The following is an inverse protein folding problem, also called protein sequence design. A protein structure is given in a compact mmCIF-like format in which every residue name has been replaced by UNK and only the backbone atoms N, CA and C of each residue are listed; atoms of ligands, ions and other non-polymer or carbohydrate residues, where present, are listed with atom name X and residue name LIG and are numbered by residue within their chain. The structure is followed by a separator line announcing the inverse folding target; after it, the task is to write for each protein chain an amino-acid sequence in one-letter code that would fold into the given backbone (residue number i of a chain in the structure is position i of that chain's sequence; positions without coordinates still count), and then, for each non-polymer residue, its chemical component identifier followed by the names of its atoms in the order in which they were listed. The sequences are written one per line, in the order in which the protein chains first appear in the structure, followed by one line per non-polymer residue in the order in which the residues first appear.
data_IF_476635630156
#
_entry.id   IF_476635630156
#
_cell.length_a   1.000
_cell.length_b   1.000
_cell.length_c   1.000
_cell.angle_alpha   90.00
_cell.angle_beta   90.00
_cell.angle_gamma   90.00
#
_symmetry.space_group_name_H-M   'P 1'
#
loop_
_entity.id
_entity.type
_entity.pdbx_description
1 polymer ?
#
# COMPACT_ATOMS: atom_id res chain seq x y z
N UNK A 1 9.95 75.69 65.63
CA UNK A 1 8.44 75.30 64.78
C UNK A 1 9.13 74.83 63.35
N UNK A 2 8.86 73.37 63.27
CA UNK A 2 8.72 73.10 61.59
C UNK A 2 9.78 72.82 60.69
N UNK A 3 10.38 71.86 60.64
CA UNK A 3 10.68 70.95 59.15
C UNK A 3 10.16 69.95 59.13
N UNK A 4 8.86 69.72 58.70
CA UNK A 4 8.40 68.11 57.97
C UNK A 4 7.66 68.58 56.80
N UNK A 5 8.10 67.93 56.32
CA UNK A 5 7.65 68.14 54.81
C UNK A 5 8.17 67.97 53.59
N UNK A 6 9.71 67.20 53.39
CA UNK A 6 9.80 67.27 51.94
C UNK A 6 10.20 66.15 51.61
N UNK A 7 10.50 65.07 52.65
CA UNK A 7 10.78 63.64 52.45
C UNK A 7 9.78 62.65 52.03
N UNK A 8 8.64 63.11 51.88
CA UNK A 8 7.25 62.34 51.29
C UNK A 8 7.29 62.35 49.68
N UNK A 9 8.09 63.23 48.92
CA UNK A 9 7.95 63.72 47.65
C UNK A 9 8.65 62.83 46.86
N UNK A 10 9.74 62.57 47.34
CA UNK A 10 10.84 61.81 46.55
C UNK A 10 10.91 60.29 46.73
N UNK A 11 10.67 59.79 47.82
CA UNK A 11 9.84 58.69 47.68
C UNK A 11 9.11 57.60 46.83
N UNK A 12 8.23 58.59 46.27
CA UNK A 12 6.78 58.82 45.67
C UNK A 12 7.41 58.29 44.29
N UNK A 13 8.18 59.55 43.49
CA UNK A 13 8.87 59.53 42.33
C UNK A 13 9.47 58.71 41.57
N UNK A 14 10.44 58.15 42.86
CA UNK A 14 11.32 56.84 42.39
C UNK A 14 10.86 55.42 42.71
N UNK A 15 9.45 55.09 43.06
CA UNK A 15 8.73 54.20 42.96
C UNK A 15 8.12 54.25 41.99
N UNK A 16 7.37 55.37 41.57
CA UNK A 16 6.70 55.46 40.26
C UNK A 16 7.72 54.98 38.92
N UNK A 17 8.98 56.11 38.54
CA UNK A 17 9.77 55.23 37.67
C UNK A 17 10.28 53.99 37.61
N UNK A 18 10.53 53.19 38.60
CA UNK A 18 10.57 51.79 39.15
C UNK A 18 9.77 50.80 38.66
N UNK A 19 8.15 51.54 38.53
CA UNK A 19 7.26 50.42 38.86
C UNK A 19 7.00 50.52 36.89
N UNK A 20 7.02 52.30 36.23
CA UNK A 20 6.63 52.32 35.03
C UNK A 20 8.01 51.74 33.94
N UNK A 21 9.38 51.52 34.45
CA UNK A 21 10.09 50.69 33.94
C UNK A 21 9.88 48.95 34.26
N UNK A 22 9.34 48.59 34.76
CA UNK A 22 9.24 47.62 34.88
C UNK A 22 8.02 46.89 34.10
N UNK A 23 6.92 47.79 34.03
CA UNK A 23 5.66 47.81 32.51
C UNK A 23 6.16 48.25 31.51
N UNK A 24 6.98 48.85 31.05
CA UNK A 24 7.55 49.40 29.68
C UNK A 24 8.92 49.00 29.47
N UNK A 25 9.48 48.33 30.32
CA UNK A 25 11.08 47.56 29.82
C UNK A 25 9.91 46.36 28.47
N UNK A 26 10.63 46.54 27.70
CA UNK A 26 10.79 45.58 26.72
C UNK A 26 11.72 44.40 26.92
N UNK A 27 10.85 43.28 27.48
CA UNK A 27 12.44 42.37 27.84
C UNK A 27 13.14 41.60 26.46
N UNK A 28 14.05 40.89 27.25
CA UNK A 28 15.15 40.49 26.16
C UNK A 28 14.60 39.09 25.41
N UNK A 29 13.88 39.62 23.94
CA UNK A 29 12.97 38.79 23.47
C UNK A 29 11.62 39.36 23.16
N UNK A 30 11.59 39.86 22.35
CA UNK A 30 9.97 40.60 21.64
C UNK A 30 8.89 39.06 21.51
N UNK A 31 8.66 38.92 23.05
CA UNK A 31 7.45 38.24 23.43
C UNK A 31 6.21 38.81 23.35
N UNK A 32 5.33 38.71 22.00
CA UNK A 32 3.97 39.86 21.92
C UNK A 32 3.12 39.22 22.68
N UNK A 33 3.16 37.86 23.54
CA UNK A 33 2.31 36.84 24.26
C UNK A 33 1.61 35.58 22.81
N UNK A 34 2.18 35.47 21.82
CA UNK A 34 2.42 34.65 21.07
C UNK A 34 3.31 33.62 21.02
N UNK A 35 3.29 32.51 21.51
CA UNK A 35 4.43 31.35 22.15
C UNK A 35 4.56 30.47 20.82
N UNK A 36 4.19 31.39 19.87
CA UNK A 36 4.74 30.83 18.39
C UNK A 36 6.31 31.48 17.35
N UNK A 37 6.50 32.76 18.15
CA UNK A 37 7.21 34.03 17.80
C UNK A 37 8.44 33.63 17.48
N UNK A 38 8.91 32.59 18.67
CA UNK A 38 10.26 32.07 18.70
C UNK A 38 10.43 31.06 18.13
N UNK A 39 9.76 30.39 16.62
CA UNK A 39 10.04 29.21 16.25
C UNK A 39 10.29 29.73 14.67
N UNK A 40 11.29 28.71 14.52
CA UNK A 40 11.63 28.92 13.30
C UNK A 40 10.78 28.85 12.32
N UNK A 41 10.47 29.41 11.44
CA UNK A 41 9.55 29.06 10.50
C UNK A 41 9.67 27.58 9.73
N UNK A 42 8.62 26.97 9.72
CA UNK A 42 8.57 25.30 9.09
C UNK A 42 8.93 25.31 7.81
N UNK A 43 9.83 24.71 7.61
CA UNK A 43 10.42 24.77 5.96
C UNK A 43 9.74 24.20 5.21
N UNK A 44 8.88 25.19 4.33
CA UNK A 44 8.04 24.82 3.28
C UNK A 44 8.26 23.28 2.74
N UNK A 45 7.39 22.66 2.70
CA UNK A 45 6.92 20.89 2.45
C UNK A 45 7.58 20.68 0.99
N UNK A 46 8.68 20.25 0.93
CA UNK A 46 8.96 19.57 -0.14
C UNK A 46 8.22 18.89 -0.81
N UNK A 47 8.19 19.54 -2.12
CA UNK A 47 7.28 18.29 -3.42
C UNK A 47 8.38 17.40 -3.23
N UNK A 48 8.13 16.11 -3.02
CA UNK A 48 8.61 15.16 -2.96
C UNK A 48 8.32 14.28 -4.72
N UNK A 49 8.60 14.22 -5.78
CA UNK A 49 8.57 13.77 -6.51
C UNK A 49 9.09 12.05 -7.20
N UNK A 50 7.98 11.18 -6.68
CA UNK A 50 8.92 9.66 -6.82
C UNK A 50 9.21 9.64 -8.25
N UNK A 51 10.14 8.51 -8.69
CA UNK A 51 10.91 8.60 -9.90
C UNK A 51 10.56 6.60 -10.23
N UNK A 52 10.56 6.20 -10.86
CA UNK A 52 10.69 4.58 -11.40
C UNK A 52 11.96 4.65 -10.92
N UNK A 53 12.04 3.20 -10.79
CA UNK A 53 13.35 2.92 -10.52
C UNK A 53 13.94 2.51 -9.21
N UNK A 54 12.70 3.75 -8.23
CA UNK A 54 13.30 4.04 -6.95
C UNK A 54 12.94 2.43 -6.02
N UNK A 55 13.90 2.25 -4.79
CA UNK A 55 13.35 1.50 -3.68
C UNK A 55 13.42 2.16 -2.50
N UNK A 56 12.49 1.14 -1.69
CA UNK A 56 11.73 1.79 -0.43
C UNK A 56 11.88 0.78 0.45
N UNK A 57 12.89 1.37 1.39
CA UNK A 57 12.97 0.24 2.80
C UNK A 57 11.70 -0.30 3.71
N UNK A 58 11.00 0.57 3.66
CA UNK A 58 9.16 0.09 4.32
C UNK A 58 7.83 1.08 3.23
N UNK A 59 6.64 0.42 3.30
CA UNK A 59 5.86 0.20 2.78
C UNK A 59 4.80 1.10 3.68
N UNK A 60 5.35 2.54 4.35
CA UNK A 60 4.45 3.24 5.29
C UNK A 60 2.92 3.99 3.85
N UNK A 61 2.14 3.21 3.87
CA UNK A 61 0.59 3.87 2.79
C UNK A 61 0.36 5.41 2.67
N UNK A 62 0.90 5.80 3.89
CA UNK A 62 0.31 7.47 4.12
C UNK A 62 1.78 7.99 4.52
N UNK A 63 2.88 7.42 4.40
CA UNK A 63 3.98 8.46 5.12
C UNK A 63 4.59 8.28 3.58
N UNK A 64 5.20 7.05 2.90
CA UNK A 64 5.65 6.88 2.10
C UNK A 64 6.39 7.39 0.63
N UNK A 65 5.50 8.62 0.53
CA UNK A 65 5.48 10.07 0.07
C UNK A 65 6.30 10.66 0.15
N UNK A 66 7.47 10.71 1.62
CA UNK A 66 8.14 11.41 2.16
C UNK A 66 9.32 10.68 2.49
N UNK A 67 9.60 9.52 2.00
CA UNK A 67 10.52 8.12 2.89
C UNK A 67 11.69 8.15 1.75
N UNK A 68 12.54 8.59 1.86
CA UNK A 68 13.83 8.85 0.76
C UNK A 68 13.92 7.54 0.03
N UNK A 69 13.97 7.37 -0.79
CA UNK A 69 14.61 6.17 -1.76
C UNK A 69 16.07 5.36 -0.97
N UNK A 70 15.93 4.09 -1.22
CA UNK A 70 17.45 3.48 -0.92
C UNK A 70 17.86 2.85 -1.97
N UNK A 71 19.34 2.40 -1.84
CA UNK A 71 19.60 1.57 -2.95
C UNK A 71 19.40 0.30 -3.04
N UNK A 72 18.63 0.03 -4.46
CA UNK A 72 18.16 -1.36 -4.33
C UNK A 72 19.39 -2.72 -4.27
N UNK A 73 20.57 -2.16 -4.15
CA UNK A 73 21.28 -3.27 -4.22
C UNK A 73 21.29 -3.66 -2.40
N UNK A 74 20.34 -2.97 -1.76
CA UNK A 74 20.59 -2.42 0.23
C UNK A 74 19.00 -3.55 0.23
N UNK A 75 18.86 -3.44 1.25
CA UNK A 75 17.87 -3.97 1.96
C UNK A 75 16.42 -3.17 1.79
N UNK A 76 15.07 -3.47 1.05
CA UNK A 76 14.22 -3.09 0.74
C UNK A 76 13.24 -3.84 0.61
N UNK A 77 12.09 -3.28 0.77
CA UNK A 77 11.16 -3.82 0.84
C UNK A 77 9.93 -3.57 -0.12
N UNK A 78 9.93 -2.43 -1.30
CA UNK A 78 9.13 -2.57 -2.58
C UNK A 78 10.04 -1.48 -3.42
N UNK A 79 9.70 -1.80 -4.53
CA UNK A 79 10.25 -1.37 -5.81
C UNK A 79 8.96 -0.23 -6.93
N UNK A 80 9.55 0.66 -6.64
CA UNK A 80 8.86 1.79 -7.89
C UNK A 80 8.88 1.90 -9.28
N UNK A 81 7.63 0.62 -10.02
CA UNK A 81 7.56 0.34 -11.56
C UNK A 81 7.21 1.24 -12.36
N UNK A 82 6.69 2.45 -11.57
CA UNK A 82 5.85 3.32 -12.65
C UNK A 82 5.42 4.54 -11.46
N UNK A 83 5.25 5.69 -12.29
CA UNK A 83 4.74 7.22 -11.80
C UNK A 83 3.88 6.99 -12.27
N UNK A 84 2.37 7.80 -12.73
CA UNK A 84 1.60 8.11 -13.31
C UNK A 84 1.11 9.31 -13.01
N UNK A 85 0.06 9.85 -13.13
CA UNK A 85 -0.69 11.26 -12.87
C UNK A 85 -2.44 10.83 -12.92
N UNK A 86 -2.82 11.69 -12.09
CA UNK A 86 -4.91 11.25 -11.86
C UNK A 86 -5.12 12.78 -12.74
N UNK A 87 -6.13 12.17 -13.65
CA UNK A 87 -6.66 13.24 -14.56
C UNK A 87 -7.94 13.12 -14.69
N UNK A 88 -8.65 14.68 -14.76
CA UNK A 88 -10.11 14.86 -14.82
C UNK A 88 -10.40 15.36 -13.33
N UNK A 89 -12.01 14.85 -12.94
CA UNK A 89 -12.50 15.67 -12.02
C UNK A 89 -11.71 15.31 -10.71
N UNK A 90 -11.36 14.02 -10.62
CA UNK A 90 -10.69 14.01 -9.02
C UNK A 90 -9.25 14.50 -8.93
N UNK A 91 -8.74 15.41 -10.06
CA UNK A 91 -7.67 16.80 -10.17
C UNK A 91 -8.06 17.75 -8.76
N UNK A 92 -9.58 18.13 -8.97
CA UNK A 92 -10.34 19.15 -8.36
C UNK A 92 -10.84 18.89 -6.91
N UNK A 93 -10.26 17.51 -6.51
CA UNK A 93 -10.64 17.42 -4.88
C UNK A 93 -9.79 18.00 -4.07
N UNK A 94 -10.26 18.43 -2.76
CA UNK A 94 -9.95 19.00 -1.95
C UNK A 94 -8.72 17.92 -1.13
N UNK A 95 -8.74 16.29 -1.12
CA UNK A 95 -8.19 15.28 -0.63
C UNK A 95 -7.81 14.69 -2.23
N UNK A 96 -6.66 13.55 -1.65
CA UNK A 96 -6.40 12.57 -2.58
C UNK A 96 -7.48 11.76 -2.33
N UNK A 97 -7.59 11.31 -3.58
CA UNK A 97 -8.74 10.11 -3.78
C UNK A 97 -8.34 8.47 -2.94
N UNK A 98 -8.54 8.50 -1.10
CA UNK A 98 -7.48 7.24 -0.14
C UNK A 98 -8.20 6.24 -0.73
N UNK A 99 -7.37 5.37 -0.53
CA UNK A 99 -7.85 4.26 -0.69
C UNK A 99 -8.18 3.87 0.50
N UNK A 100 -9.68 3.22 0.47
CA UNK A 100 -10.90 2.80 1.64
C UNK A 100 -11.38 1.45 1.49
N UNK A 101 -11.53 0.59 2.43
CA UNK A 101 -12.28 -0.56 2.60
C UNK A 101 -13.55 -0.36 1.83
N UNK A 102 -14.28 -0.70 0.95
CA UNK A 102 -15.72 -0.59 0.59
C UNK A 102 -15.57 0.52 -0.18
N UNK A 103 -14.92 1.17 -0.56
CA UNK A 103 -14.66 2.58 -1.37
C UNK A 103 -15.82 3.07 -2.87
N UNK A 104 -16.44 3.98 -3.13
CA UNK A 104 -17.56 4.05 -3.42
C UNK A 104 -17.74 5.36 -4.32
N UNK A 105 -17.96 5.50 -5.82
CA UNK A 105 -18.05 6.91 -6.49
C UNK A 105 -16.61 7.18 -7.21
N UNK A 106 -16.57 8.28 -6.95
CA UNK A 106 -15.51 8.98 -8.01
C UNK A 106 -13.95 8.76 -7.40
N UNK A 107 -13.66 8.57 -5.81
CA UNK A 107 -12.42 7.62 -5.54
C UNK A 107 -12.08 6.53 -5.78
N UNK A 108 -13.32 5.34 -5.65
CA UNK A 108 -13.42 4.20 -6.21
C UNK A 108 -12.86 4.35 -7.41
N UNK A 109 -13.29 5.30 -8.36
CA UNK A 109 -13.07 4.93 -9.62
C UNK A 109 -11.36 5.16 -9.97
N UNK A 110 -11.17 6.04 -9.66
CA UNK A 110 -10.02 7.04 -9.55
C UNK A 110 -8.45 5.71 -9.19
N UNK A 111 -8.85 5.31 -7.89
CA UNK A 111 -7.94 4.34 -7.26
C UNK A 111 -7.73 3.38 -8.48
N UNK A 112 -9.01 2.52 -8.66
CA UNK A 112 -9.35 1.30 -9.80
C UNK A 112 -8.79 1.80 -11.43
N UNK A 113 -8.70 2.77 -11.63
CA UNK A 113 -8.18 3.30 -12.85
C UNK A 113 -6.48 3.48 -12.60
N UNK A 114 -6.33 3.92 -11.80
CA UNK A 114 -4.54 3.73 -11.42
C UNK A 114 -4.15 2.53 -11.23
N UNK A 115 -5.11 1.87 -10.68
CA UNK A 115 -4.52 0.58 -10.37
C UNK A 115 -3.89 -0.56 -11.51
N UNK A 116 -5.37 -0.26 -12.55
CA UNK A 116 -5.59 -1.11 -13.53
C UNK A 116 -4.14 -0.43 -14.39
N UNK A 117 -3.60 0.61 -14.04
CA UNK A 117 -2.80 1.37 -15.05
C UNK A 117 -1.34 0.73 -14.57
N UNK A 118 -1.43 1.00 -12.90
CA UNK A 118 -0.22 0.70 -12.03
C UNK A 118 -0.34 -1.65 -12.73
N UNK A 119 -1.12 -2.06 -12.75
CA UNK A 119 -1.11 -3.52 -13.18
C UNK A 119 -0.35 -3.83 -14.81
N UNK A 120 -0.97 -2.88 -15.69
CA UNK A 120 -0.12 -2.86 -16.63
C UNK A 120 1.17 -2.40 -16.76
N UNK A 121 1.80 -1.57 -16.08
CA UNK A 121 2.91 -1.08 -15.92
C UNK A 121 4.21 -2.43 -15.35
N UNK A 122 3.52 -2.70 -14.26
CA UNK A 122 3.80 -4.06 -14.08
C UNK A 122 4.79 -5.13 -14.59
N UNK A 123 3.32 -5.89 -15.09
CA UNK A 123 3.61 -6.64 -15.77
C UNK A 123 4.36 -6.21 -17.06
N UNK A 124 4.34 -5.29 -17.75
CA UNK A 124 5.33 -4.57 -18.82
C UNK A 124 7.13 -4.83 -18.01
N UNK A 125 6.91 -4.03 -16.70
CA UNK A 125 8.24 -4.31 -16.18
C UNK A 125 9.05 -5.60 -16.26
N UNK A 126 8.25 -6.68 -15.41
CA UNK A 126 8.34 -8.08 -15.35
C UNK A 126 8.55 -8.72 -16.27
N UNK A 127 7.90 -8.58 -17.53
CA UNK A 127 7.83 -9.05 -18.51
C UNK A 127 7.38 -10.22 -18.21
N UNK A 128 6.02 -10.62 -17.48
CA UNK A 128 4.88 -11.50 -17.42
C UNK A 128 4.22 -10.86 -16.44
N UNK A 129 2.72 -11.70 -15.91
CA UNK A 129 1.77 -11.14 -15.27
C UNK A 129 2.38 -10.82 -14.09
N UNK A 130 2.27 -9.72 -12.95
CA UNK A 130 3.30 -9.81 -12.01
C UNK A 130 2.42 -10.13 -11.04
N UNK A 131 0.67 -10.56 -11.48
CA UNK A 131 -0.03 -11.43 -10.12
C UNK A 131 -0.08 -13.05 -10.58
N UNK A 132 1.22 -13.65 -11.51
CA UNK A 132 1.53 -15.05 -11.71
C UNK A 132 2.61 -15.38 -10.84
N UNK A 133 3.20 -14.45 -10.17
CA UNK A 133 4.49 -14.25 -8.91
C UNK A 133 4.12 -14.00 -7.57
N UNK A 134 4.86 -13.96 -6.71
CA UNK A 134 4.58 -13.84 -4.89
C UNK A 134 4.70 -12.53 -5.07
N UNK A 135 4.48 -11.85 -5.51
CA UNK A 135 3.92 -10.25 -5.73
C UNK A 135 2.70 -9.04 -5.53
N UNK A 136 2.78 -8.44 -5.04
CA UNK A 136 2.00 -7.75 -4.47
C UNK A 136 2.08 -5.85 -5.45
N UNK A 137 0.93 -5.91 -5.67
CA UNK A 137 0.75 -4.19 -6.68
C UNK A 137 0.34 -3.50 -5.76
N UNK A 138 1.15 -2.54 -5.13
CA UNK A 138 0.86 -1.12 -4.13
C UNK A 138 0.33 0.19 -5.15
N UNK A 139 -0.37 1.19 -4.59
CA UNK A 139 -0.66 2.53 -5.01
C UNK A 139 -0.40 3.41 -4.16
N UNK A 140 0.53 3.91 -4.01
CA UNK A 140 0.76 5.30 -3.56
C UNK A 140 0.61 6.79 -3.94
N UNK A 141 -0.04 7.63 -2.83
CA UNK A 141 -0.30 8.76 -3.31
C UNK A 141 0.00 9.50 -2.62
N UNK A 142 -0.08 10.96 -2.98
CA UNK A 142 0.89 11.92 -2.05
C UNK A 142 0.29 12.22 -1.34
N UNK A 143 0.85 12.90 0.25
CA UNK A 143 0.09 13.08 1.40
C UNK A 143 -0.60 14.18 0.70
N UNK A 144 -1.86 14.09 2.16
CA UNK A 144 -2.91 15.18 2.18
C UNK A 144 -2.01 16.73 1.45
N UNK A 145 -1.03 17.12 2.12
CA UNK A 145 -0.19 18.20 2.25
C UNK A 145 0.54 18.57 1.04
N UNK A 146 0.82 17.54 0.07
CA UNK A 146 1.44 17.50 -0.90
C UNK A 146 0.20 17.57 -2.10
N UNK A 147 -1.18 16.89 -1.77
CA UNK A 147 -2.12 17.18 -3.01
C UNK A 147 -2.81 18.50 -2.81
N UNK A 148 -2.57 18.88 -1.46
CA UNK A 148 -3.03 20.86 -1.75
C UNK A 148 -2.33 21.75 -1.84
N UNK A 149 -1.00 21.08 -2.44
CA UNK A 149 0.05 21.94 -2.81
C UNK A 149 -0.07 21.56 -4.68
N UNK A 150 -0.54 20.90 -4.83
CA UNK A 150 -1.16 20.02 -6.68
C UNK A 150 -0.52 19.26 -6.66
N UNK A 151 0.00 18.55 -5.76
CA UNK A 151 0.94 17.49 -6.43
C UNK A 151 -0.20 16.05 -6.87
N UNK A 152 -0.06 15.61 -8.06
CA UNK A 152 -1.33 14.53 -8.83
C UNK A 152 -0.64 13.40 -9.57
N UNK A 153 0.48 13.05 -8.78
CA UNK A 153 1.07 11.60 -9.10
C UNK A 153 -0.03 10.63 -8.45
N UNK A 154 0.68 9.48 -9.30
CA UNK A 154 0.20 8.21 -8.19
C UNK A 154 1.40 7.20 -8.53
N UNK A 155 2.05 6.44 -7.87
CA UNK A 155 3.22 5.68 -7.96
C UNK A 155 2.58 3.93 -7.46
N UNK A 156 3.58 3.34 -8.50
CA UNK A 156 3.05 2.31 -8.40
C UNK A 156 3.99 1.33 -8.00
N UNK A 157 4.08 0.41 -6.70
CA UNK A 157 4.87 -0.13 -6.37
C UNK A 157 4.75 -1.66 -6.46
N UNK A 158 6.05 -2.39 -6.87
CA UNK A 158 6.29 -3.88 -6.29
C UNK A 158 6.21 -4.01 -5.42
N UNK A 159 5.96 -5.62 -4.49
CA UNK A 159 5.95 -5.76 -2.87
C UNK A 159 6.15 -7.02 -2.66
N UNK A 160 7.60 -7.55 -2.80
CA UNK A 160 7.57 -9.20 -2.58
C UNK A 160 6.76 -9.41 -1.12
N UNK A 161 5.95 -10.77 -1.92
CA UNK A 161 5.16 -11.48 -0.62
C UNK A 161 5.65 -12.48 -0.21
N UNK A 162 5.75 -12.67 1.06
CA UNK A 162 5.80 -13.87 1.75
C UNK A 162 4.94 -15.46 1.15
N UNK A 163 4.74 -16.18 2.22
CA UNK A 163 3.64 -17.23 2.42
C UNK A 163 2.49 -17.07 2.54
N UNK A 164 1.40 -16.58 2.02
CA UNK A 164 0.22 -16.43 2.70
C UNK A 164 -0.42 -15.04 1.47
N UNK A 165 0.99 -14.86 0.88
CA UNK A 165 0.65 -13.81 -0.18
C UNK A 165 0.36 -12.08 0.44
N UNK A 166 0.21 -11.68 1.74
CA UNK A 166 -0.48 -11.12 2.53
C UNK A 166 1.36 -10.18 2.79
N UNK A 167 1.89 -10.59 3.43
CA UNK A 167 3.44 -10.07 4.50
C UNK A 167 4.52 -9.89 3.63
N UNK A 168 5.12 -8.51 3.40
CA UNK A 168 5.99 -8.05 2.91
C UNK A 168 7.15 -8.89 3.32
N UNK A 169 8.02 -8.57 2.19
CA UNK A 169 9.36 -9.59 2.39
C UNK A 169 10.00 -8.58 2.00
N UNK A 170 10.94 -8.84 2.78
CA UNK A 170 12.79 -7.91 2.25
C UNK A 170 13.42 -8.33 1.34
N UNK A 171 13.81 -7.65 0.50
CA UNK A 171 14.87 -8.09 -0.58
C UNK A 171 15.83 -7.61 -0.89
N UNK A 172 17.08 -8.05 -1.39
CA UNK A 172 18.23 -7.19 -2.08
C UNK A 172 17.67 -7.22 -3.69
N UNK A 173 18.21 -6.70 -4.66
CA UNK A 173 18.13 -6.08 -5.98
C UNK A 173 16.49 -5.95 -6.12
N UNK A 174 16.99 -5.21 -7.28
CA UNK A 174 15.79 -4.94 -8.48
C UNK A 174 14.50 -6.32 -8.89
N UNK A 175 13.68 -5.84 -8.41
CA UNK A 175 12.73 -6.91 -9.10
C UNK A 175 12.57 -7.45 -10.69
N UNK A 176 13.32 -6.62 -11.61
CA UNK A 176 13.19 -5.85 -13.19
C UNK A 176 13.25 -7.25 -13.57
N UNK A 177 12.92 -8.23 -13.97
CA UNK A 177 12.81 -9.67 -15.02
C UNK A 177 12.84 -10.76 -13.55
N UNK A 178 12.50 -10.55 -12.47
CA UNK A 178 12.52 -11.19 -11.54
C UNK A 178 11.41 -12.27 -11.42
N UNK A 179 11.90 -13.92 -11.22
CA UNK A 179 10.57 -15.00 -11.32
C UNK A 179 10.60 -15.34 -9.85
N UNK A 180 9.59 -14.89 -9.17
CA UNK A 180 9.33 -15.56 -7.92
C UNK A 180 8.25 -16.45 -7.93
N UNK A 181 8.45 -17.85 -8.31
CA UNK A 181 7.21 -18.82 -8.22
C UNK A 181 6.41 -18.82 -7.27
N UNK A 182 5.25 -18.86 -7.09
CA UNK A 182 4.41 -19.83 -6.16
C UNK A 182 4.98 -21.28 -6.24
N UNK A 183 4.40 -22.19 -5.35
CA UNK A 183 4.40 -23.54 -5.59
C UNK A 183 3.50 -24.19 -4.97
N UNK A 184 3.51 -25.22 -3.65
CA UNK A 184 2.80 -26.06 -2.58
C UNK A 184 2.32 -24.97 -1.81
N UNK A 185 1.32 -25.65 -1.02
CA UNK A 185 0.95 -25.16 0.11
C UNK A 185 -0.03 -25.95 1.00
N UNK A 186 0.16 -25.64 2.30
CA UNK A 186 -0.90 -26.03 3.62
C UNK A 186 -2.13 -25.70 3.44
N UNK A 187 -3.41 -26.12 2.57
CA UNK A 187 -4.44 -25.37 2.69
C UNK A 187 -5.09 -25.48 3.87
N UNK A 188 -5.21 -26.45 4.79
CA UNK A 188 -5.84 -27.10 5.95
C UNK A 188 -5.38 -25.96 7.18
N UNK A 189 -4.98 -24.96 7.07
CA UNK A 189 -4.47 -23.80 7.80
C UNK A 189 -5.37 -22.39 7.74
N UNK A 190 -5.02 -21.50 8.25
CA UNK A 190 -5.72 -20.30 7.96
C UNK A 190 -4.31 -19.51 7.24
N UNK A 191 -3.41 -19.71 7.43
CA UNK A 191 -2.25 -18.70 6.48
C UNK A 191 -1.54 -19.55 5.28
N UNK A 192 -2.23 -20.98 5.08
CA UNK A 192 -2.08 -21.49 3.87
C UNK A 192 -0.37 -21.55 3.65
N UNK A 193 0.41 -21.57 4.53
CA UNK A 193 1.72 -22.05 4.40
C UNK A 193 2.25 -22.80 3.40
N UNK A 194 3.44 -22.18 2.31
CA UNK A 194 4.09 -22.63 1.76
C UNK A 194 4.97 -23.68 2.37
N UNK A 195 4.94 -24.90 1.38
CA UNK A 195 5.81 -26.01 1.54
C UNK A 195 6.67 -26.47 0.13
N UNK A 196 7.77 -26.77 0.48
CA UNK A 196 8.10 -27.99 -0.56
C UNK A 196 7.05 -28.94 -1.19
N UNK A 197 6.88 -28.67 -2.51
CA UNK A 197 6.55 -30.28 -3.21
C UNK A 197 6.90 -31.42 -3.12
N UNK A 198 8.00 -31.43 -2.62
CA UNK A 198 8.47 -32.63 -2.20
C UNK A 198 8.25 -33.62 -1.00
N UNK A 199 7.72 -32.75 0.08
CA UNK A 199 6.71 -32.82 1.25
C UNK A 199 5.18 -33.29 1.03
N UNK A 200 4.78 -33.24 1.80
CA UNK A 200 3.20 -33.65 2.25
C UNK A 200 2.57 -32.55 1.55
N UNK A 201 1.51 -32.38 0.87
CA UNK A 201 0.43 -30.67 0.58
C UNK A 201 -0.87 -31.30 0.50
N UNK A 202 -1.71 -30.28 0.62
CA UNK A 202 -2.81 -30.63 -0.31
C UNK A 202 -3.40 -29.79 -1.12
N UNK A 203 -2.28 -28.55 -1.09
CA UNK A 203 -2.61 -27.74 -2.07
C UNK A 203 -1.55 -26.75 -2.96
N UNK A 204 -1.72 -26.37 -4.12
CA UNK A 204 -1.07 -26.52 -5.32
C UNK A 204 -1.47 -25.16 -5.97
N UNK A 205 -0.87 -24.21 -6.15
CA UNK A 205 -0.70 -23.27 -6.91
C UNK A 205 -0.78 -23.20 -8.11
N UNK A 206 -1.93 -23.10 -8.61
CA UNK A 206 -2.10 -23.22 -11.34
C UNK A 206 -2.37 -22.02 -11.16
N UNK A 207 -2.33 -20.37 -10.73
CA UNK A 207 -2.33 -19.50 -11.25
C UNK A 207 -3.24 -18.46 -10.45
N UNK A 208 -3.57 -17.13 -11.68
CA UNK A 208 -4.37 -15.85 -11.49
C UNK A 208 -4.84 -15.55 -12.53
N UNK A 209 -5.78 -14.68 -12.01
CA UNK A 209 -6.43 -13.98 -12.53
C UNK A 209 -6.79 -12.26 -11.97
N UNK A 210 -7.00 -11.60 -12.98
CA UNK A 210 -7.93 -10.39 -12.36
C UNK A 210 -9.03 -10.22 -12.65
N UNK A 211 -9.97 -10.31 -11.51
CA UNK A 211 -11.31 -10.54 -12.01
C UNK A 211 -11.99 -9.15 -12.67
N UNK A 212 -13.16 -9.30 -12.94
CA UNK A 212 -13.95 -7.92 -13.89
C UNK A 212 -13.75 -7.09 -12.76
N UNK A 213 -14.09 -5.77 -13.51
CA UNK A 213 -14.64 -4.75 -12.67
C UNK A 213 -15.62 -4.89 -12.04
N UNK A 214 -16.10 -4.46 -10.81
CA UNK A 214 -17.82 -4.88 -10.27
C UNK A 214 -17.73 -3.91 -8.90
N UNK A 215 -18.33 -3.03 -8.80
CA UNK A 215 -18.80 -2.16 -7.48
C UNK A 215 -19.21 -3.01 -6.26
N UNK A 216 -18.88 -3.78 -6.50
CA UNK A 216 -19.08 -4.60 -4.87
C UNK A 216 -18.04 -5.99 -5.41
N UNK A 217 -17.43 -6.85 -4.11
CA UNK A 217 -16.80 -7.80 -3.70
C UNK A 217 -18.30 -9.15 -4.41
N UNK A 218 -17.89 -10.09 -4.97
CA UNK A 218 -18.65 -11.11 -5.12
C UNK A 218 -18.81 -12.05 -4.36
N UNK A 219 -20.03 -12.48 -3.43
CA UNK A 219 -20.27 -13.67 -2.63
C UNK A 219 -21.52 -14.34 -2.64
N UNK A 220 -21.53 -15.49 -2.67
CA UNK A 220 -22.21 -17.05 -2.50
C UNK A 220 -22.45 -17.31 -4.15
N UNK A 221 -23.57 -17.44 -4.75
CA UNK A 221 -23.32 -17.59 -5.88
C UNK A 221 -22.49 -16.63 -6.84
N UNK A 222 -22.15 -15.41 -6.70
CA UNK A 222 -21.86 -14.38 -7.44
C UNK A 222 -20.37 -14.75 -7.47
N UNK A 223 -19.93 -15.94 -6.95
CA UNK A 223 -17.84 -16.85 -6.64
C UNK A 223 -18.31 -17.10 -7.55
N UNK A 224 -19.11 -18.19 -8.15
CA UNK A 224 -19.16 -19.52 -9.26
C UNK A 224 -18.42 -19.17 -10.39
N UNK A 225 -18.89 -17.65 -10.93
CA UNK A 225 -17.34 -17.18 -12.11
C UNK A 225 -16.24 -17.31 -11.84
N UNK A 226 -15.63 -17.03 -10.67
CA UNK A 226 -14.73 -16.56 -10.17
C UNK A 226 -14.21 -18.45 -10.19
N UNK A 227 -14.59 -19.47 -9.35
CA UNK A 227 -14.66 -20.94 -9.27
C UNK A 227 -13.98 -21.64 -11.01
N UNK A 228 -15.30 -21.28 -11.80
CA UNK A 228 -15.25 -21.65 -13.15
C UNK A 228 -14.00 -20.85 -13.61
N UNK A 229 -13.67 -19.98 -13.34
CA UNK A 229 -12.28 -19.28 -14.37
C UNK A 229 -10.69 -20.04 -13.64
N UNK A 230 -10.90 -20.12 -12.15
CA UNK A 230 -9.79 -20.98 -11.84
C UNK A 230 -9.87 -22.50 -11.94
N UNK A 231 -10.87 -23.14 -11.85
CA UNK A 231 -10.97 -24.38 -13.05
C UNK A 231 -10.27 -24.72 -14.20
N UNK A 232 -10.51 -23.47 -15.16
CA UNK A 232 -9.52 -22.66 -16.48
C UNK A 232 -8.47 -22.98 -16.88
N UNK A 233 -8.14 -22.77 -15.32
CA UNK A 233 -6.28 -22.54 -14.99
C UNK A 233 -5.62 -23.91 -14.51
N UNK A 234 -6.84 -24.59 -13.67
CA UNK A 234 -6.26 -25.94 -13.25
C UNK A 234 -6.14 -26.91 -14.09
N UNK A 235 -7.16 -26.88 -15.04
CA UNK A 235 -6.68 -27.96 -16.04
C UNK A 235 -5.76 -28.33 -16.87
N UNK A 236 -5.42 -26.80 -17.41
CA UNK A 236 -4.18 -27.10 -18.13
C UNK A 236 -2.86 -27.42 -17.35
N UNK A 237 -2.81 -26.74 -16.13
CA UNK A 237 -1.75 -27.02 -15.20
C UNK A 237 -1.65 -28.44 -14.54
N UNK A 238 -3.11 -29.41 -14.81
CA UNK A 238 -2.50 -30.75 -14.25
C UNK A 238 -2.61 -31.70 -15.67
N UNK A 239 -2.89 -30.79 -16.70
CA UNK A 239 -2.65 -31.51 -17.87
C UNK A 239 -4.03 -32.44 -18.76
N UNK A 240 -4.91 -31.96 -18.08
CA UNK A 240 -6.48 -32.47 -18.90
C UNK A 240 -7.82 -31.42 -19.30
N UNK A 241 -8.79 -31.87 -19.62
CA UNK A 241 -9.78 -30.94 -20.23
C UNK A 241 -10.32 -30.90 -18.87
N UNK A 242 -11.11 -29.72 -19.12
CA UNK A 242 -12.08 -29.15 -18.44
C UNK A 242 -13.16 -29.60 -17.27
N UNK A 243 -13.61 -30.23 -18.48
CA UNK A 243 -14.72 -31.62 -17.77
C UNK A 243 -14.03 -32.64 -16.98
N UNK A 244 -13.07 -33.04 -16.97
CA UNK A 244 -12.59 -33.39 -15.61
C UNK A 244 -11.63 -33.33 -14.68
N UNK A 245 -12.01 -32.12 -14.78
CA UNK A 245 -11.22 -31.71 -13.54
C UNK A 245 -12.17 -31.24 -12.28
N UNK A 246 -13.07 -30.93 -12.77
CA UNK A 246 -14.75 -30.74 -11.28
C UNK A 246 -14.68 -31.91 -10.47
N UNK A 247 -14.60 -33.25 -10.96
CA UNK A 247 -14.66 -34.35 -10.61
C UNK A 247 -13.10 -34.64 -9.52
N UNK A 248 -12.23 -34.16 -9.69
CA UNK A 248 -11.57 -34.49 -9.49
C UNK A 248 -10.21 -33.95 -8.24
N UNK A 249 -10.72 -32.46 -8.28
CA UNK A 249 -10.15 -31.63 -7.59
C UNK A 249 -11.09 -31.13 -7.07
N UNK A 250 -10.80 -29.71 -5.97
CA UNK A 250 -11.57 -29.12 -5.89
C UNK A 250 -10.82 -27.93 -5.61
N UNK A 251 -10.87 -26.49 -6.01
CA UNK A 251 -10.04 -25.41 -5.84
C UNK A 251 -10.37 -24.45 -4.53
N UNK A 252 -9.03 -23.99 -4.18
CA UNK A 252 -9.88 -22.95 -3.29
C UNK A 252 -8.72 -21.76 -3.73
N UNK A 253 -9.59 -20.36 -3.72
CA UNK A 253 -9.11 -19.07 -3.99
C UNK A 253 -8.63 -17.97 -3.04
N UNK A 254 -7.78 -17.42 -2.99
CA UNK A 254 -7.13 -16.82 -2.00
C UNK A 254 -7.44 -15.38 -2.92
N UNK A 255 -7.90 -14.10 -1.87
CA UNK A 255 -8.23 -12.81 -2.28
C UNK A 255 -7.08 -11.79 -1.21
N UNK A 256 -6.46 -10.85 -2.16
CA UNK A 256 -5.61 -10.52 -0.96
C UNK A 256 -6.97 -8.94 -0.44
N UNK A 257 -6.79 -8.53 0.88
CA UNK A 257 -7.56 -7.88 1.63
C UNK A 257 -8.72 -7.96 2.37
N UNK A 258 -9.24 -9.28 1.73
CA UNK A 258 -10.31 -10.10 2.16
C UNK A 258 -11.51 -9.36 1.44
N UNK A 259 -11.13 -8.97 0.28
CA UNK A 259 -12.04 -7.98 -0.51
C UNK A 259 -12.28 -6.90 -0.14
N UNK A 260 -11.70 -6.37 0.91
CA UNK A 260 -12.18 -5.19 1.21
C UNK A 260 -12.00 -3.59 0.05
N UNK A 261 -10.58 -3.88 -0.74
CA UNK A 261 -10.12 -2.97 -1.90
C UNK A 261 -10.38 -3.30 -3.09
N UNK A 262 -11.77 -4.34 -3.36
CA UNK A 262 -11.78 -4.11 -4.62
C UNK A 262 -12.82 -3.75 -5.32
N UNK A 263 -13.70 -3.03 -5.18
CA UNK A 263 -14.07 -1.65 -5.69
C UNK A 263 -13.00 -0.53 -6.06
N UNK A 264 -11.78 -0.59 -5.29
CA UNK A 264 -10.62 -0.24 -5.60
C UNK A 264 -9.72 -0.31 -6.78
N UNK A 265 -10.35 -1.79 -7.29
CA UNK A 265 -8.92 -2.42 -8.24
C UNK A 265 -8.11 -3.57 -7.74
N UNK A 266 -8.77 -3.53 -6.61
CA UNK A 266 -7.08 -4.90 -5.63
C UNK A 266 -8.69 -6.09 -6.41
N UNK A 267 -8.55 -6.56 -7.22
CA UNK A 267 -9.77 -8.23 -7.85
C UNK A 267 -8.32 -9.10 -8.16
N UNK A 268 -7.58 -9.74 -7.83
CA UNK A 268 -6.44 -10.60 -7.97
C UNK A 268 -7.21 -11.78 -7.35
N UNK A 269 -7.22 -12.56 -8.27
CA UNK A 269 -7.72 -13.83 -7.89
C UNK A 269 -6.54 -14.79 -7.78
N UNK A 270 -6.06 -15.49 -6.83
CA UNK A 270 -5.27 -16.58 -6.90
C UNK A 270 -5.88 -17.91 -6.90
N UNK A 271 -5.24 -19.35 -7.62
CA UNK A 271 -6.36 -19.66 -7.47
C UNK A 271 -5.16 -21.84 -7.29
N UNK A 272 -5.90 -22.20 -6.17
CA UNK A 272 -4.97 -23.31 -5.95
C UNK A 272 -6.11 -24.43 -6.16
N UNK A 273 -5.10 -25.89 -6.66
CA UNK A 273 -5.96 -26.98 -6.42
C UNK A 273 -5.96 -27.46 -4.76
N UNK A 274 -7.09 -27.80 -4.42
CA UNK A 274 -7.01 -27.84 -3.59
C UNK A 274 -7.98 -29.80 -3.24
N UNK A 275 -7.25 -30.31 -2.46
CA UNK A 275 -7.41 -31.81 -2.31
C UNK A 275 -8.02 -32.22 -1.32
N UNK A 276 -8.10 -31.48 -0.19
CA UNK A 276 -9.48 -31.41 0.64
C UNK A 276 -8.48 -32.17 1.60
N UNK A 277 -9.55 -33.48 1.87
CA UNK A 277 -8.75 -34.24 3.42
C UNK A 277 -7.52 -35.20 2.40
N UNK A 278 -7.29 -35.33 1.29
CA UNK A 278 -6.16 -36.17 0.76
C UNK A 278 -4.49 -35.51 0.51
N UNK A 279 -3.72 -35.40 0.80
CA UNK A 279 -2.30 -34.86 0.45
C UNK A 279 -1.76 -35.74 -0.72
N UNK A 280 -0.48 -35.06 -1.28
CA UNK A 280 0.13 -35.54 -2.15
C UNK A 280 1.92 -34.96 -1.92
N UNK A 281 2.26 -35.89 -2.78
CA UNK A 281 4.22 -35.31 -2.57
C UNK A 281 4.61 -35.10 -4.20
N UNK A 282 5.15 -34.17 -4.50
CA UNK A 282 5.77 -33.55 -5.60
C UNK A 282 4.42 -32.90 -6.34
N UNK A 283 5.17 -32.57 -7.46
CA UNK A 283 3.88 -31.12 -8.07
C UNK A 283 2.81 -32.00 -8.78
N UNK A 284 1.49 -31.46 -8.92
CA UNK A 284 0.49 -32.42 -9.65
C UNK A 284 0.47 -31.58 -11.12
N UNK A 285 1.62 -30.63 -11.51
CA UNK A 285 1.60 -29.92 -12.83
C UNK A 285 1.86 -31.23 -13.95
N UNK A 286 0.91 -31.10 -15.15
CA UNK A 286 0.90 -32.40 -15.79
C UNK A 286 0.90 -33.70 -15.28
N UNK A 287 0.28 -34.01 -14.47
CA UNK A 287 -0.23 -35.68 -14.08
C UNK A 287 -1.26 -36.52 -14.72
N UNK A 288 -1.92 -35.87 -15.11
CA UNK A 288 -3.03 -35.88 -16.02
C UNK A 288 -4.16 -36.68 -15.06
N UNK A 289 -4.19 -36.57 -13.54
CA UNK A 289 -5.09 -37.42 -12.53
C UNK A 289 -4.15 -36.63 -11.02
N UNK A 290 -4.93 -36.67 -10.03
CA UNK A 290 -4.98 -35.90 -8.92
C UNK A 290 -5.00 -38.00 -7.94
#
# INVERSE_FOLDING_TARGET
VRRVGWVAGAAGAVVAVAVAALVFWPGPGGSDGDLTDDWAALSAPQSVTPKAGECHADLDEQVSATVAPVDCAAEHVAETVYVGRFEGTVTQAADAPLLRENATGADAEAQSRAYAECSDRATAYLGHPWFDVRLDLDVTLPTAAAWQAGLRWFRCDLVQTGWGLADPVARKGSLKDAWLPTACADLSGADWPQVDCAKKHDGEYAGAFLAPAAAKKPAGKAMDPLHDKCFDLIAPYLGVSRAKVDYTVGDALWFADDFAYWSSGRRTVHCFIWLDKQTTTGSLKGRGKV
#
